data_IF_583620160973
#
_entry.id   IF_583620160973
#
_cell.length_a   1.000
_cell.length_b   1.000
_cell.length_c   1.000
_cell.angle_alpha   90.00
_cell.angle_beta   90.00
_cell.angle_gamma   90.00
#
_symmetry.space_group_name_H-M   'P 1'
#
loop_
_entity.id
_entity.type
_entity.pdbx_description
1 polymer ?
#
# COMPACT_ATOMS: atom_id res chain seq x y z
N UNK A 1 14.95 24.90 -3.26
CA UNK A 1 13.60 24.42 -2.77
C UNK A 1 13.89 23.10 -2.49
N UNK A 2 14.45 22.72 -1.71
CA UNK A 2 14.81 21.48 -1.16
C UNK A 2 13.92 20.80 -0.22
N UNK A 3 13.35 19.15 -0.88
CA UNK A 3 12.77 18.03 -0.27
C UNK A 3 13.23 17.74 1.09
N UNK A 4 13.50 17.44 2.21
CA UNK A 4 14.07 16.99 3.20
C UNK A 4 13.69 15.43 3.28
N UNK A 5 12.61 14.77 2.95
CA UNK A 5 11.72 13.90 3.21
C UNK A 5 10.84 13.18 2.11
N UNK A 6 10.57 12.08 2.07
CA UNK A 6 9.82 11.15 1.35
C UNK A 6 8.77 10.07 2.17
N UNK A 7 7.42 10.29 2.26
CA UNK A 7 6.72 9.56 2.55
C UNK A 7 5.71 8.82 1.45
N UNK A 8 6.13 7.47 1.33
CA UNK A 8 5.40 6.76 0.39
C UNK A 8 4.44 5.66 1.14
N UNK A 9 3.18 5.89 0.08
CA UNK A 9 2.32 5.35 0.68
C UNK A 9 1.37 4.61 -0.54
N UNK A 10 2.14 3.20 -0.18
CA UNK A 10 1.93 2.22 -1.81
C UNK A 10 0.47 1.60 -1.62
N UNK A 11 -0.23 1.81 -2.23
CA UNK A 11 -1.93 1.75 -2.25
C UNK A 11 -2.10 -0.50 -2.58
N UNK A 12 -1.82 -0.67 -3.61
CA UNK A 12 -1.70 -2.22 -4.55
C UNK A 12 -0.02 -3.05 -4.39
N UNK A 13 -0.23 -4.13 -5.09
CA UNK A 13 0.88 -5.04 -4.63
C UNK A 13 2.06 -4.48 -5.46
N UNK A 14 1.82 -3.75 -6.65
CA UNK A 14 2.86 -3.22 -7.73
C UNK A 14 3.29 -2.05 -7.04
N UNK A 15 2.39 -1.13 -6.16
CA UNK A 15 2.25 -0.10 -5.78
C UNK A 15 3.89 0.28 -4.99
N UNK A 16 3.79 -1.29 -3.69
CA UNK A 16 4.39 -1.51 -2.91
C UNK A 16 5.56 -1.76 -3.73
N UNK A 17 5.99 -2.77 -4.95
CA UNK A 17 6.91 -2.44 -5.58
C UNK A 17 7.78 -1.87 -5.90
N UNK A 18 7.09 -0.64 -6.62
CA UNK A 18 7.09 0.49 -6.92
C UNK A 18 8.03 1.89 -6.61
N UNK A 19 7.13 2.33 -5.40
CA UNK A 19 7.72 3.23 -4.78
C UNK A 19 8.92 2.25 -3.67
N UNK A 20 8.73 1.40 -3.19
CA UNK A 20 9.89 -0.01 -2.36
C UNK A 20 11.09 0.45 -3.33
N UNK A 21 11.40 0.83 -4.73
CA UNK A 21 12.37 0.77 -5.55
C UNK A 21 12.76 2.02 -5.39
N UNK A 22 11.87 2.72 -5.85
CA UNK A 22 11.87 4.38 -5.49
C UNK A 22 12.43 4.97 -4.28
N UNK A 23 12.04 4.09 -3.13
CA UNK A 23 12.59 5.06 -1.44
C UNK A 23 14.19 4.67 -1.55
N UNK A 24 14.28 3.48 -2.33
CA UNK A 24 16.13 3.07 -2.56
C UNK A 24 17.19 4.08 -2.88
N UNK A 25 16.18 4.44 -4.06
CA UNK A 25 16.63 5.76 -4.90
C UNK A 25 17.06 6.80 -4.27
N UNK A 26 16.03 7.17 -4.15
CA UNK A 26 15.43 8.75 -3.28
C UNK A 26 16.92 8.24 -2.33
N UNK A 27 16.76 7.64 -1.40
CA UNK A 27 17.96 7.58 0.10
C UNK A 27 19.55 7.02 -0.99
N UNK A 28 19.86 7.20 -1.76
CA UNK A 28 21.22 7.08 -2.27
C UNK A 28 21.43 8.23 -3.02
N UNK A 29 20.06 9.43 -3.36
CA UNK A 29 20.27 10.64 -3.82
C UNK A 29 19.86 11.45 -2.48
N UNK A 30 20.13 11.16 -1.48
CA UNK A 30 20.06 12.21 -0.23
C UNK A 30 18.92 12.68 0.33
N UNK A 31 17.34 11.59 -0.01
CA UNK A 31 16.20 12.57 0.06
C UNK A 31 16.15 11.27 1.24
N UNK A 32 16.04 11.49 2.48
CA UNK A 32 15.61 10.20 3.64
C UNK A 32 13.60 10.11 3.08
N UNK A 33 13.85 8.65 3.59
CA UNK A 33 12.41 8.16 2.77
C UNK A 33 12.09 7.30 3.94
N UNK A 34 10.55 7.17 4.23
CA UNK A 34 9.52 6.19 4.41
C UNK A 34 8.17 5.34 4.52
N UNK A 35 8.09 4.36 4.17
CA UNK A 35 7.36 3.61 3.70
C UNK A 35 6.12 3.47 4.54
N UNK A 36 4.83 3.53 4.24
CA UNK A 36 3.57 3.57 5.01
C UNK A 36 2.96 2.46 4.44
N UNK A 37 3.04 1.17 4.72
CA UNK A 37 2.47 -0.05 3.57
C UNK A 37 1.59 -1.10 4.31
N UNK A 38 0.85 -2.06 3.36
CA UNK A 38 0.62 -3.01 4.00
C UNK A 38 0.84 -4.77 3.35
N UNK A 39 1.58 -4.66 2.60
CA UNK A 39 2.12 -5.63 1.83
C UNK A 39 3.59 -5.64 2.51
N UNK A 40 4.07 -6.69 3.61
CA UNK A 40 5.06 -6.40 4.26
C UNK A 40 5.63 -7.34 3.37
N UNK A 41 5.61 -8.69 2.69
CA UNK A 41 6.62 -9.60 2.37
C UNK A 41 7.27 -8.74 1.31
N UNK A 42 6.47 -8.24 0.22
CA UNK A 42 6.95 -7.17 -1.09
C UNK A 42 7.68 -6.20 -0.61
N UNK A 43 7.53 -5.23 0.66
CA UNK A 43 8.61 -3.85 0.68
C UNK A 43 9.77 -4.67 1.79
N UNK A 44 9.45 -5.73 2.32
CA UNK A 44 10.55 -5.97 3.17
C UNK A 44 11.40 -7.08 2.40
N UNK A 45 10.86 -7.66 1.33
CA UNK A 45 11.97 -8.53 -0.02
C UNK A 45 12.51 -7.34 -0.99
N UNK A 46 12.21 -6.29 -1.53
CA UNK A 46 12.65 -5.04 -1.85
C UNK A 46 13.90 -4.24 -0.94
N UNK A 47 14.10 -4.59 0.48
CA UNK A 47 14.73 -4.22 1.58
C UNK A 47 14.87 -3.02 1.66
N UNK A 48 14.12 -2.24 1.78
CA UNK A 48 13.46 -0.52 1.64
C UNK A 48 14.73 0.05 3.06
N UNK A 49 14.54 1.77 3.05
CA UNK A 49 15.44 1.91 4.03
C UNK A 49 14.84 1.67 6.00
N UNK A 50 13.68 2.18 5.41
CA UNK A 50 12.79 1.90 6.50
C UNK A 50 10.91 1.77 6.21
N UNK A 51 10.60 1.10 6.98
CA UNK A 51 9.00 0.23 6.70
C UNK A 51 8.23 0.81 7.87
N UNK A 52 7.16 1.22 7.92
CA UNK A 52 6.14 1.22 9.15
C UNK A 52 4.60 0.32 7.75
N UNK A 53 4.79 -0.64 8.94
CA UNK A 53 3.85 -1.74 8.23
C UNK A 53 2.57 -1.71 8.94
N UNK A 54 1.52 -1.45 8.45
CA UNK A 54 0.21 -1.43 8.61
C UNK A 54 -0.53 -3.03 8.37
N UNK A 55 -0.60 -4.22 9.11
CA UNK A 55 -1.75 -4.92 9.17
C UNK A 55 -3.23 -5.32 9.01
N UNK A 56 -3.36 -4.34 7.52
CA UNK A 56 -4.22 -4.30 6.91
C UNK A 56 -4.71 -4.71 5.89
N UNK A 57 -6.31 -4.64 5.38
CA UNK A 57 -6.38 -5.17 4.06
C UNK A 57 -5.47 -3.83 2.68
N UNK A 58 -4.91 -4.61 1.54
CA UNK A 58 -4.49 -3.65 0.42
C UNK A 58 -5.46 -2.20 0.52
N UNK A 59 -4.91 -1.06 0.18
CA UNK A 59 -5.16 0.23 0.47
C UNK A 59 -5.49 0.96 1.30
N UNK A 60 -5.60 0.35 2.28
CA UNK A 60 -5.51 1.16 3.42
C UNK A 60 -4.46 1.41 4.37
N UNK A 61 -3.20 1.71 3.67
CA UNK A 61 -1.64 2.20 4.34
C UNK A 61 -1.49 2.96 5.25
N UNK A 62 -2.33 3.86 4.91
CA UNK A 62 -2.13 5.23 5.45
C UNK A 62 -2.92 4.81 6.96
N UNK A 63 -3.99 4.46 7.51
CA UNK A 63 -4.75 4.40 8.78
C UNK A 63 -6.34 3.75 8.40
N UNK A 64 -7.08 3.59 9.11
CA UNK A 64 -8.36 3.12 8.97
C UNK A 64 -9.47 4.51 8.53
N UNK A 65 -9.81 3.88 7.67
CA UNK A 65 -11.13 5.13 6.48
C UNK A 65 -11.80 5.78 7.48
N UNK A 66 -11.94 7.01 7.23
CA UNK A 66 -12.97 8.32 7.56
C UNK A 66 -12.13 8.74 8.87
N UNK A 67 -11.30 7.99 9.51
CA UNK A 67 -10.60 8.14 11.14
C UNK A 67 -9.30 9.22 11.15
N UNK A 68 -9.67 10.50 11.17
CA UNK A 68 -8.68 11.26 11.02
C UNK A 68 -7.50 11.25 12.16
N UNK A 69 -7.90 10.71 13.54
CA UNK A 69 -7.22 10.04 14.87
C UNK A 69 -5.91 9.30 14.45
N UNK A 70 -6.37 8.40 13.75
CA UNK A 70 -5.58 7.23 13.37
C UNK A 70 -4.91 7.62 12.11
N UNK A 71 -4.89 8.58 11.33
CA UNK A 71 -4.36 8.79 10.70
C UNK A 71 -3.20 9.64 10.91
N UNK A 72 -3.86 10.42 11.87
CA UNK A 72 -2.43 11.56 12.38
C UNK A 72 -1.54 10.45 13.43
N UNK A 73 -2.00 9.68 14.20
CA UNK A 73 -1.10 8.47 15.00
C UNK A 73 -0.44 7.92 14.12
N UNK A 74 -0.82 7.44 13.23
CA UNK A 74 0.12 6.52 12.10
C UNK A 74 0.95 7.23 11.35
N UNK A 75 1.08 8.47 11.00
CA UNK A 75 1.66 9.54 10.48
C UNK A 75 2.73 9.88 10.93
N UNK A 76 2.21 10.62 12.42
CA UNK A 76 3.45 10.62 13.53
C UNK A 76 4.55 9.08 13.84
N UNK A 77 3.99 8.18 13.94
CA UNK A 77 4.71 6.92 14.18
C UNK A 77 5.88 6.88 12.75
N UNK A 78 5.06 6.70 11.50
CA UNK A 78 5.82 6.84 9.95
C UNK A 78 7.39 7.45 10.78
N UNK A 79 6.94 8.96 10.95
CA UNK A 79 8.05 9.98 11.02
C UNK A 79 8.87 9.96 12.24
N UNK A 80 8.51 9.37 13.49
CA UNK A 80 9.47 8.61 14.51
C UNK A 80 10.09 7.76 13.76
N UNK A 81 9.72 6.55 13.29
CA UNK A 81 10.59 5.63 12.67
C UNK A 81 11.54 6.14 11.46
N UNK A 82 11.19 7.74 10.85
CA UNK A 82 12.21 8.21 10.10
C UNK A 82 13.41 8.63 11.24
N UNK A 83 13.03 9.32 11.95
CA UNK A 83 13.89 10.16 13.04
C UNK A 83 15.14 8.79 13.24
N UNK A 84 14.34 7.51 14.28
CA UNK A 84 14.73 6.67 14.82
C UNK A 84 15.32 5.47 15.01
N UNK A 85 15.17 5.03 12.99
CA UNK A 85 15.49 3.70 13.20
C UNK A 85 16.73 3.57 13.14
N UNK A 86 17.20 2.56 13.63
CA UNK A 86 19.02 2.24 14.25
C UNK A 86 19.79 1.93 12.49
N UNK A 87 18.94 1.45 11.60
CA UNK A 87 19.49 0.87 10.71
C UNK A 87 18.64 0.66 9.55
N UNK A 88 19.11 0.85 8.27
CA UNK A 88 18.15 0.23 7.00
C UNK A 88 17.55 -0.81 7.18
N UNK A 89 16.71 -1.41 6.71
CA UNK A 89 15.71 -2.28 6.36
C UNK A 89 14.91 -2.50 7.81
N UNK A 90 15.03 -1.27 8.38
CA UNK A 90 13.86 -1.29 9.75
C UNK A 90 12.49 -1.72 9.73
N UNK A 91 12.16 -2.42 9.81
CA UNK A 91 10.14 -2.73 10.19
C UNK A 91 9.95 -2.10 11.01
N UNK A 92 9.03 -1.17 11.69
CA UNK A 92 7.46 -0.93 12.46
C UNK A 92 6.43 -1.40 12.76
N UNK A 93 5.90 -2.44 13.26
CA UNK A 93 4.31 -2.65 13.17
C UNK A 93 3.73 -1.61 13.69
N UNK A 94 2.50 -0.99 12.77
CA UNK A 94 1.45 0.08 13.49
C UNK A 94 0.67 -0.42 14.32
N UNK A 95 0.32 -0.28 15.88
CA UNK A 95 -0.39 -0.42 16.71
C UNK A 95 -1.99 -0.60 16.12
N UNK A 96 -2.24 0.07 15.47
CA UNK A 96 -3.61 0.22 14.67
C UNK A 96 -3.91 -1.40 14.23
N UNK A 97 -5.44 -1.20 15.07
CA UNK A 97 -5.85 -3.13 14.20
C UNK A 97 -7.24 -2.41 13.57
N UNK A 98 -7.26 -3.33 12.08
CA UNK A 98 -7.99 -3.58 11.08
C UNK A 98 -9.68 -3.81 11.98
N UNK A 99 -9.53 -5.08 12.15
CA UNK A 99 -10.60 -5.00 13.11
C UNK A 99 -10.39 -6.68 14.14
N UNK A 100 -11.09 -6.69 15.41
CA UNK A 100 -10.99 -7.88 16.02
C UNK A 100 -11.10 -9.24 15.57
N UNK A 101 -11.93 -9.58 15.12
CA UNK A 101 -12.15 -10.73 13.57
C UNK A 101 -11.08 -10.65 12.87
N UNK A 102 -10.12 -11.31 12.31
CA UNK A 102 -9.51 -11.74 11.33
C UNK A 102 -9.59 -12.06 10.40
N UNK A 103 -10.95 -12.23 10.35
CA UNK A 103 -11.70 -13.01 9.14
C UNK A 103 -11.41 -12.23 7.44
N UNK A 104 -11.01 -11.32 7.56
CA UNK A 104 -11.35 -10.45 6.84
C UNK A 104 -10.13 -10.54 5.97
N UNK A 105 -8.54 -11.07 6.61
CA UNK A 105 -7.04 -11.70 5.66
C UNK A 105 -8.15 -12.48 4.81
N UNK A 106 -9.19 -13.31 4.69
CA UNK A 106 -9.17 -13.73 3.43
C UNK A 106 -10.65 -13.42 2.70
N UNK A 107 -9.88 -12.15 2.89
CA UNK A 107 -11.50 -11.49 1.92
C UNK A 107 -10.40 -11.08 0.00
N UNK A 108 -9.10 -10.65 0.38
CA UNK A 108 -7.79 -10.77 -0.71
C UNK A 108 -8.01 -11.82 -1.89
N UNK A 109 -8.34 -11.43 -3.09
CA UNK A 109 -8.41 -12.97 -4.27
C UNK A 109 -8.59 -13.79 -3.38
N UNK A 110 -9.59 -14.57 -2.88
CA UNK A 110 -9.86 -15.76 -2.39
C UNK A 110 -11.27 -15.89 -2.92
N UNK A 111 -10.97 -16.69 -4.03
CA UNK A 111 -12.07 -17.78 -5.08
C UNK A 111 -12.99 -18.49 -3.83
N UNK A 112 -12.78 -19.43 -2.59
CA UNK A 112 -12.97 -20.04 -1.73
C UNK A 112 -14.30 -19.24 -1.22
N UNK A 113 -14.22 -18.30 -0.50
CA UNK A 113 -15.16 -17.10 -0.43
C UNK A 113 -16.24 -17.09 -0.91
N UNK A 114 -16.25 -17.02 -2.89
CA UNK A 114 -17.52 -16.79 -3.36
C UNK A 114 -18.36 -17.69 -4.02
N UNK A 115 -19.25 -17.79 -3.41
CA UNK A 115 -20.51 -18.40 -4.59
C UNK A 115 -19.73 -18.38 -6.22
N UNK A 116 -20.92 -18.99 -6.60
CA UNK A 116 -20.45 -19.15 -8.26
C UNK A 116 -21.58 -17.88 -9.08
N UNK A 117 -22.13 -17.84 -8.41
CA UNK A 117 -23.39 -16.62 -9.35
C UNK A 117 -22.16 -15.43 -8.47
N UNK A 118 -21.81 -15.34 -7.52
CA UNK A 118 -20.97 -14.03 -7.51
C UNK A 118 -19.42 -13.80 -8.37
N UNK A 119 -18.83 -15.06 -8.83
CA UNK A 119 -17.76 -15.04 -9.51
C UNK A 119 -18.30 -15.01 -10.93
N UNK A 120 -19.32 -15.35 -11.35
CA UNK A 120 -19.70 -14.94 -12.53
C UNK A 120 -19.88 -13.44 -12.67
N UNK A 121 -20.99 -12.69 -11.73
CA UNK A 121 -20.99 -11.54 -11.72
C UNK A 121 -19.82 -10.72 -11.74
N UNK A 122 -19.05 -10.84 -10.82
CA UNK A 122 -17.36 -10.28 -11.28
C UNK A 122 -16.57 -10.33 -12.06
N UNK A 123 -17.18 -11.51 -13.01
CA UNK A 123 -16.61 -11.75 -14.34
C UNK A 123 -16.62 -10.54 -15.21
N UNK A 124 -18.22 -10.61 -15.24
CA UNK A 124 -19.28 -10.08 -16.20
C UNK A 124 -18.92 -8.37 -15.60
N UNK A 125 -18.40 -8.05 -14.28
CA UNK A 125 -18.51 -6.44 -13.81
C UNK A 125 -16.97 -6.37 -14.83
N UNK A 126 -15.58 -6.95 -14.48
CA UNK A 126 -14.33 -7.31 -14.84
C UNK A 126 -14.04 -6.92 -16.53
N UNK A 127 -15.25 -7.65 -17.17
CA UNK A 127 -14.64 -7.78 -18.55
C UNK A 127 -15.53 -6.53 -19.33
N UNK A 128 -16.80 -6.08 -18.51
CA UNK A 128 -17.37 -4.36 -18.85
C UNK A 128 -16.16 -3.04 -18.69
N UNK A 129 -15.30 -3.28 -17.03
CA UNK A 129 -14.80 -2.39 -17.18
C UNK A 129 -13.54 -2.67 -18.18
N UNK A 130 -13.24 -3.62 -17.83
CA UNK A 130 -11.98 -3.83 -19.15
C UNK A 130 -12.47 -3.04 -21.18
N UNK A 131 -13.34 -3.55 -21.30
CA UNK A 131 -13.71 -3.14 -22.27
C UNK A 131 -14.05 -0.99 -22.34
N UNK A 132 -14.53 -0.67 -21.63
CA UNK A 132 -14.81 0.45 -21.59
C UNK A 132 -13.43 1.47 -21.02
N UNK A 133 -12.12 0.77 -20.04
CA UNK A 133 -10.95 1.40 -20.21
C UNK A 133 -10.43 1.32 -21.48
N UNK A 134 -10.56 0.48 -22.65
CA UNK A 134 -10.08 0.08 -23.93
C UNK A 134 -10.67 1.27 -24.68
N UNK A 135 -11.76 1.74 -24.82
CA UNK A 135 -12.64 2.54 -25.69
C UNK A 135 -11.87 3.86 -25.03
N UNK A 136 -12.22 4.37 -23.63
CA UNK A 136 -11.64 5.64 -22.94
C UNK A 136 -10.17 5.83 -23.84
N UNK A 137 -9.13 4.71 -23.71
CA UNK A 137 -7.97 5.19 -24.22
C UNK A 137 -7.64 5.03 -25.41
N UNK A 138 -8.61 4.52 -26.51
CA UNK A 138 -8.21 4.15 -27.86
C UNK A 138 -9.03 5.87 -28.10
N UNK A 139 -10.09 6.57 -27.36
CA UNK A 139 -10.62 8.05 -27.52
C UNK A 139 -9.61 9.39 -27.05
N UNK A 140 -8.84 8.98 -26.23
CA UNK A 140 -7.64 9.66 -25.46
C UNK A 140 -6.69 9.77 -25.86
N UNK A 141 -6.15 8.63 -26.25
CA UNK A 141 -4.21 8.34 -26.73
C UNK A 141 -4.03 7.75 -27.95
N UNK A 142 -5.39 7.73 -28.68
CA UNK A 142 -5.15 7.26 -29.69
C UNK A 142 -4.43 5.88 -30.33
N UNK A 143 -4.90 5.18 -30.99
CA UNK A 143 -4.25 3.52 -31.44
C UNK A 143 -2.54 2.83 -31.02
#
# INVERSE_FOLDING_TARGET
DHVDVAVLIPNCPICHQSQSLLARYLEGEGISTVIMGAAKDIVEYCGVPRFLFSDFPLGNAAALPNNPQSQDQNFELALRVLECAPAPRTTVQSPLMWAEDPSWKLDYSNLERLSVEQISRLREEAEAARITARELRMKSVGA
#
